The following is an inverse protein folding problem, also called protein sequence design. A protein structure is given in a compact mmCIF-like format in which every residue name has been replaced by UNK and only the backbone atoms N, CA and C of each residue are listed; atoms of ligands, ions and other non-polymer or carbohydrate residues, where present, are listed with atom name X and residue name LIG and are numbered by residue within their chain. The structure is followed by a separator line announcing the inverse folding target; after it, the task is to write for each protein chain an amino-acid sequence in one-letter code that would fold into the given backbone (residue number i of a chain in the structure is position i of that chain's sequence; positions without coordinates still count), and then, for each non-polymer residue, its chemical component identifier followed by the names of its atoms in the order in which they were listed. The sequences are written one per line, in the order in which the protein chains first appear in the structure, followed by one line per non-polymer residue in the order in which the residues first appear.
data_IF_456772701802
#
_entry.id   IF_456772701802
#
_cell.length_a   1.000
_cell.length_b   1.000
_cell.length_c   1.000
_cell.angle_alpha   90.00
_cell.angle_beta   90.00
_cell.angle_gamma   90.00
#
_symmetry.space_group_name_H-M   'P 1'
#
loop_
_entity.id
_entity.type
_entity.pdbx_description
1 polymer ?
#
# COMPACT_ATOMS: atom_id res chain seq x y z
N UNK A 1 -26.25 14.93 17.60
CA UNK A 1 -25.79 14.35 16.75
C UNK A 1 -24.63 13.42 16.72
N UNK A 2 -24.54 12.08 16.78
CA UNK A 2 -23.21 11.48 17.05
C UNK A 2 -22.54 12.14 15.83
N UNK A 3 -20.82 12.10 16.39
CA UNK A 3 -20.18 12.81 15.32
C UNK A 3 -19.56 11.33 14.85
N UNK A 4 -20.05 11.47 13.38
CA UNK A 4 -19.21 9.96 12.76
C UNK A 4 -17.69 10.18 12.70
N UNK A 5 -17.15 9.00 13.35
CA UNK A 5 -15.64 9.03 13.14
C UNK A 5 -15.27 8.83 11.86
N UNK A 6 -14.25 10.13 11.32
CA UNK A 6 -13.59 10.44 10.30
C UNK A 6 -12.26 9.34 9.64
N UNK A 7 -12.23 9.17 8.81
CA UNK A 7 -10.86 8.31 8.14
C UNK A 7 -9.84 8.99 8.73
N UNK A 8 -9.41 10.40 9.16
CA UNK A 8 -8.43 11.46 9.60
C UNK A 8 -8.21 11.05 10.67
N UNK A 9 -9.20 10.44 11.79
CA UNK A 9 -9.14 10.66 13.13
C UNK A 9 -8.65 8.59 13.52
N UNK A 10 -8.76 7.95 12.43
CA UNK A 10 -8.00 6.68 12.54
C UNK A 10 -7.11 6.11 11.79
N UNK A 11 -6.74 7.19 10.96
CA UNK A 11 -5.58 6.56 9.38
C UNK A 11 -4.28 6.24 10.91
N UNK A 12 -3.26 6.09 10.15
CA UNK A 12 -1.93 5.56 10.19
C UNK A 12 -1.58 7.12 9.42
N UNK A 13 -0.38 8.21 10.22
CA UNK A 13 -0.22 9.52 9.19
C UNK A 13 1.34 9.04 9.55
N UNK A 14 2.17 9.53 8.07
CA UNK A 14 3.75 9.36 8.10
C UNK A 14 3.49 8.09 7.66
N UNK A 15 3.42 7.88 6.14
CA UNK A 15 3.36 6.56 5.30
C UNK A 15 4.69 6.37 4.80
N UNK A 16 4.94 5.36 4.58
CA UNK A 16 6.56 4.72 4.33
C UNK A 16 6.34 4.73 2.51
N UNK A 17 7.27 5.48 2.16
CA UNK A 17 7.71 5.44 0.74
C UNK A 17 8.70 4.83 -0.38
N UNK A 18 8.93 3.99 -1.34
CA UNK A 18 9.56 3.70 -1.80
C UNK A 18 9.25 4.13 -3.40
N UNK A 19 10.67 4.20 -4.09
CA UNK A 19 10.48 4.88 -5.38
C UNK A 19 10.05 3.66 -6.48
N UNK A 20 9.20 3.75 -7.74
CA UNK A 20 8.37 2.67 -8.36
C UNK A 20 9.87 1.61 -9.00
N UNK A 21 11.10 1.88 -9.32
CA UNK A 21 12.67 1.82 -9.81
C UNK A 21 13.30 0.92 -8.76
N UNK A 22 12.41 1.01 -7.73
CA UNK A 22 12.99 -0.30 -6.86
C UNK A 22 13.06 -1.44 -6.39
N UNK A 23 13.58 -2.43 -5.50
CA UNK A 23 13.25 -4.03 -6.15
C UNK A 23 12.82 -4.05 -4.95
N UNK A 24 11.68 -5.71 -4.63
CA UNK A 24 10.81 -6.27 -3.91
C UNK A 24 11.86 -6.87 -3.00
N UNK A 25 13.46 -6.88 -3.19
CA UNK A 25 13.99 -7.13 -1.85
C UNK A 25 14.26 -6.21 -1.09
N UNK A 26 14.18 -4.72 -1.79
CA UNK A 26 14.40 -3.34 -0.95
C UNK A 26 13.17 -2.79 0.30
N UNK A 27 12.24 -3.37 -0.88
CA UNK A 27 10.36 -3.24 -0.27
C UNK A 27 10.34 -4.55 0.77
N UNK A 28 10.55 -5.41 0.96
CA UNK A 28 10.54 -6.00 1.63
C UNK A 28 11.86 -6.10 2.85
N UNK A 29 12.55 -5.32 2.69
CA UNK A 29 13.64 -4.61 3.70
C UNK A 29 13.03 -4.17 4.45
N UNK A 30 12.43 -2.72 3.65
CA UNK A 30 11.93 -1.55 4.50
C UNK A 30 10.75 -2.00 5.42
N UNK A 31 9.43 -2.89 4.82
CA UNK A 31 8.48 -3.18 5.32
C UNK A 31 9.19 -4.08 6.69
N UNK A 32 10.02 -4.69 6.83
CA UNK A 32 10.83 -5.69 7.75
C UNK A 32 11.48 -4.08 8.69
N UNK A 33 11.95 -3.21 8.58
CA UNK A 33 12.99 -2.15 9.12
C UNK A 33 11.54 -1.45 10.03
N UNK A 34 10.51 -1.09 9.28
CA UNK A 34 9.38 -0.20 9.99
C UNK A 34 7.96 -1.49 10.51
N UNK A 35 8.10 -2.22 10.63
CA UNK A 35 6.94 -3.19 11.09
C UNK A 35 5.50 -2.98 10.71
N UNK A 36 5.77 -2.48 8.94
CA UNK A 36 4.54 -2.24 8.61
C UNK A 36 3.94 -3.22 7.27
N UNK A 37 2.66 -3.18 7.12
CA UNK A 37 2.47 -4.57 6.51
C UNK A 37 2.44 -4.07 4.65
N UNK A 38 2.77 -2.99 4.13
CA UNK A 38 2.56 -1.99 3.22
C UNK A 38 3.26 -0.42 2.81
N UNK A 39 3.57 -0.71 2.03
CA UNK A 39 4.53 0.82 1.22
C UNK A 39 3.60 0.77 0.32
N UNK A 40 3.79 2.31 0.03
CA UNK A 40 3.26 3.28 -0.56
C UNK A 40 4.38 3.48 -1.35
N UNK A 41 4.33 3.46 -3.51
CA UNK A 41 5.13 3.33 -4.21
C UNK A 41 5.11 4.70 -4.80
N UNK A 42 6.41 5.31 -5.14
CA UNK A 42 6.33 6.78 -5.86
C UNK A 42 7.24 6.23 -6.97
N UNK A 43 6.55 7.70 -7.85
CA UNK A 43 6.62 8.11 -9.00
C UNK A 43 6.91 9.30 -9.47
N UNK A 44 8.32 10.01 -9.52
CA UNK A 44 8.48 11.52 -9.65
C UNK A 44 7.95 12.07 -8.59
N UNK A 45 8.58 11.28 -6.82
CA UNK A 45 7.73 12.17 -6.11
C UNK A 45 6.19 12.17 -6.03
N UNK A 46 5.48 11.35 -6.94
CA UNK A 46 3.68 11.27 -6.38
C UNK A 46 3.69 9.80 -6.72
N UNK A 47 2.51 9.97 -5.30
CA UNK A 47 1.96 8.09 -4.80
C UNK A 47 1.33 7.86 -6.06
N UNK A 48 2.07 6.87 -6.58
CA UNK A 48 1.19 5.75 -7.60
C UNK A 48 0.62 4.49 -7.79
N UNK A 49 1.43 3.75 -6.68
CA UNK A 49 0.81 2.73 -5.98
C UNK A 49 0.88 2.00 -4.77
N UNK A 50 0.79 1.01 -4.40
CA UNK A 50 1.11 0.48 -3.42
C UNK A 50 1.35 -1.27 -3.24
N UNK A 51 2.43 -1.54 -2.44
CA UNK A 51 2.53 -3.03 -2.77
C UNK A 51 2.58 -3.01 -1.14
N UNK A 52 1.96 -4.38 -0.76
CA UNK A 52 1.89 -5.22 0.37
C UNK A 52 2.87 -6.19 0.59
N UNK A 53 2.96 -7.14 2.04
CA UNK A 53 3.57 -8.17 2.02
C UNK A 53 2.60 -9.23 1.59
N UNK A 54 1.65 -9.19 0.85
CA UNK A 54 0.82 -10.16 -0.01
C UNK A 54 1.30 -10.15 -1.29
N UNK A 55 1.69 -9.16 -1.90
CA UNK A 55 1.93 -8.80 -3.06
C UNK A 55 3.17 -9.74 -3.40
N UNK A 56 3.77 -9.38 -2.72
CA UNK A 56 5.14 -10.16 -2.02
C UNK A 56 5.14 -11.54 -2.48
N UNK A 57 4.60 -12.37 -1.66
CA UNK A 57 4.38 -13.83 -1.37
C UNK A 57 3.60 -14.03 -2.93
N UNK A 58 2.25 -13.70 -3.33
CA UNK A 58 1.85 -14.17 -4.43
C UNK A 58 2.37 -13.91 -5.74
N UNK A 59 2.74 -12.36 -5.98
CA UNK A 59 2.99 -12.05 -7.32
C UNK A 59 4.57 -12.27 -7.35
N UNK A 60 5.57 -12.41 -6.71
CA UNK A 60 7.21 -12.70 -6.89
C UNK A 60 7.17 -14.26 -6.38
N UNK A 61 7.38 -14.76 -5.03
CA UNK A 61 7.38 -15.95 -4.23
C UNK A 61 6.95 -17.08 -4.95
N UNK A 62 5.53 -16.97 -5.35
CA UNK A 62 4.79 -17.97 -5.63
C UNK A 62 5.35 -18.77 -7.35
N UNK A 63 5.72 -17.20 -7.67
CA UNK A 63 5.91 -17.51 -9.10
C UNK A 63 7.59 -17.55 -9.32
N UNK A 64 8.78 -17.99 -8.21
CA UNK A 64 9.60 -17.69 -8.59
C UNK A 64 10.23 -17.00 -9.26
N UNK A 65 10.15 -15.73 -8.65
CA UNK A 65 10.64 -14.31 -9.30
C UNK A 65 11.62 -14.06 -8.65
N UNK A 66 12.89 -13.78 -8.88
CA UNK A 66 14.16 -13.17 -7.70
C UNK A 66 13.83 -11.72 -7.80
N UNK A 67 13.60 -11.81 -6.00
CA UNK A 67 13.32 -9.99 -5.55
C UNK A 67 14.11 -9.01 -5.79
N UNK A 68 15.19 -9.64 -6.33
CA UNK A 68 16.77 -8.57 -6.32
C UNK A 68 16.94 -8.09 -7.60
N UNK A 69 15.87 -8.37 -8.65
CA UNK A 69 15.74 -7.92 -10.25
C UNK A 69 14.61 -7.60 -10.13
N UNK A 70 13.66 -8.33 -9.70
CA UNK A 70 12.06 -7.63 -9.82
C UNK A 70 12.05 -6.50 -9.20
N UNK A 71 10.90 -5.54 -9.82
CA UNK A 71 11.00 -3.86 -9.66
C UNK A 71 9.79 -3.89 -8.78
N UNK A 72 9.23 -2.81 -7.75
CA UNK A 72 7.84 -2.92 -7.10
C UNK A 72 7.25 -2.52 -8.14
N UNK A 73 7.15 -1.68 -9.29
CA UNK A 73 6.82 -1.21 -10.31
C UNK A 73 5.89 -2.33 -10.72
N UNK A 74 6.11 -3.63 -11.10
CA UNK A 74 5.61 -4.94 -11.87
C UNK A 74 4.88 -5.43 -10.83
N UNK A 75 4.88 -5.30 -9.84
CA UNK A 75 3.92 -6.13 -8.96
C UNK A 75 3.03 -5.33 -7.95
N UNK A 76 3.25 -3.98 -7.84
CA UNK A 76 2.50 -2.89 -7.36
C UNK A 76 0.91 -2.94 -7.52
N UNK A 77 0.21 -2.74 -7.09
CA UNK A 77 -1.63 -1.96 -7.26
C UNK A 77 -1.45 -0.46 -7.36
N UNK A 78 -1.89 -0.16 -8.78
CA UNK A 78 -2.56 1.11 -9.62
C UNK A 78 -3.54 1.11 -10.19
N UNK A 79 -4.22 2.36 -10.42
CA UNK A 79 -3.81 3.42 -9.46
C UNK A 79 -4.28 3.17 -8.29
N UNK A 80 -3.56 4.41 -7.30
CA UNK A 80 -3.99 4.33 -6.18
C UNK A 80 -5.78 4.09 -6.21
N UNK A 81 -6.27 3.74 -4.91
CA UNK A 81 -7.66 3.94 -4.17
C UNK A 81 -7.70 4.73 -3.11
N UNK A 82 -8.00 5.78 -3.49
CA UNK A 82 -7.84 6.90 -2.68
C UNK A 82 -9.39 7.31 -1.27
N UNK A 83 -9.27 7.36 -0.38
CA UNK A 83 -10.96 8.36 0.46
C UNK A 83 -10.14 9.68 0.83
N UNK A 84 -10.93 10.06 1.17
CA UNK A 84 -10.67 12.13 1.94
C UNK A 84 -10.72 11.61 3.03
N UNK A 85 -9.79 12.28 3.55
CA UNK A 85 -9.74 11.92 5.41
C UNK A 85 -11.42 12.76 6.32
N UNK A 86 -11.62 13.13 5.41
CA UNK A 86 -13.18 14.46 5.94
C UNK A 86 -14.77 13.01 6.10
N UNK A 87 -14.36 12.21 5.20
CA UNK A 87 -15.08 11.02 5.25
C UNK A 87 -15.35 10.51 6.13
N UNK A 88 -16.54 9.69 6.36
CA UNK A 88 -16.72 8.84 7.65
C UNK A 88 -15.91 7.31 7.21
N UNK A 89 -15.50 7.25 8.77
CA UNK A 89 -15.14 5.75 8.74
C UNK A 89 -16.15 4.87 8.22
N UNK A 90 -17.61 4.56 8.18
CA UNK A 90 -18.04 3.64 7.06
C UNK A 90 -17.88 3.61 6.09
N UNK A 91 -17.76 4.69 4.99
CA UNK A 91 -17.64 4.74 3.50
C UNK A 91 -16.04 4.42 3.22
N UNK A 92 -15.14 4.46 4.19
CA UNK A 92 -13.81 3.52 4.13
C UNK A 92 -14.01 1.89 4.24
N UNK A 93 -15.33 2.08 5.04
CA UNK A 93 -15.03 0.73 5.14
C UNK A 93 -16.00 -0.58 4.04
N UNK A 94 -17.05 0.14 3.57
CA UNK A 94 -17.65 -0.48 2.21
C UNK A 94 -16.81 0.20 1.08
N UNK A 95 -16.14 1.15 0.93
CA UNK A 95 -15.13 0.77 -0.16
C UNK A 95 -14.27 -0.12 -0.56
N UNK A 96 -13.69 -0.34 0.83
CA UNK A 96 -12.45 -1.34 1.20
C UNK A 96 -13.19 -3.00 0.73
N UNK A 97 -14.95 -3.07 0.99
CA UNK A 97 -15.48 -4.43 1.16
C UNK A 97 -15.65 -4.67 -0.41
N UNK A 98 -16.19 -3.59 -1.16
CA UNK A 98 -15.92 -3.54 -2.68
C UNK A 98 -15.10 -3.64 -3.18
N UNK A 99 -13.82 -3.44 -3.26
CA UNK A 99 -12.68 -3.79 -3.65
C UNK A 99 -11.91 -4.53 -3.19
N UNK A 100 -12.34 -5.25 -2.23
CA UNK A 100 -11.58 -6.84 -1.78
C UNK A 100 -10.66 -6.11 -0.98
N UNK A 101 -10.39 -5.36 -0.32
CA UNK A 101 -8.74 -4.48 0.38
C UNK A 101 -9.52 -5.12 1.32
N UNK A 102 -8.20 -5.88 2.51
CA UNK A 102 -8.52 -6.24 4.03
C UNK A 102 -8.27 -5.49 4.91
#
# INVERSE_FOLDING_TARGET
MKDDIKVGDCMTVGVITLESGKTVHEAAALLKKTQVGSIIITNKSKADGIVTERDIVYKVVSRGLDPKKTKVSQIMSSPLRVIDVSKPVEDAALAMKKHNVK
#
